data_IF_194429180983
#
_entry.id   IF_194429180983
#
_cell.length_a   1.000
_cell.length_b   1.000
_cell.length_c   1.000
_cell.angle_alpha   90.00
_cell.angle_beta   90.00
_cell.angle_gamma   90.00
#
_symmetry.space_group_name_H-M   'P 1'
#
loop_
_entity.id
_entity.type
_entity.pdbx_description
1 polymer ?
#
# COMPACT_ATOMS: atom_id res chain seq x y z
N UNK A 1 22.52 -0.98 1.26
CA UNK A 1 21.16 -1.49 -0.12
C UNK A 1 19.95 -0.18 -0.50
N UNK A 2 19.74 0.39 0.98
CA UNK A 2 18.83 1.77 0.69
C UNK A 2 19.62 3.11 -0.36
N UNK A 3 20.89 3.28 0.63
CA UNK A 3 21.32 4.55 -0.16
C UNK A 3 22.08 4.61 -1.63
N UNK A 4 22.09 3.10 -2.58
CA UNK A 4 22.38 3.28 -3.31
C UNK A 4 21.01 2.45 -4.21
N UNK A 5 19.98 2.60 -3.46
CA UNK A 5 18.92 2.10 -4.63
C UNK A 5 18.06 3.16 -5.37
N UNK A 6 17.89 2.61 -6.96
CA UNK A 6 17.13 3.70 -7.57
C UNK A 6 15.78 3.33 -7.41
N UNK A 7 15.02 2.37 -7.34
CA UNK A 7 14.26 2.18 -7.01
C UNK A 7 13.76 1.17 -5.77
N UNK A 8 12.67 1.93 -4.47
CA UNK A 8 12.12 1.48 -3.32
C UNK A 8 10.79 0.73 -3.58
N UNK A 9 10.49 -0.62 -3.68
CA UNK A 9 9.64 -0.95 -3.74
C UNK A 9 9.09 -1.74 -2.17
N UNK A 10 7.44 -0.91 -2.39
CA UNK A 10 7.04 -0.89 -1.05
C UNK A 10 5.77 -1.83 -1.06
N UNK A 11 5.81 -3.31 -0.94
CA UNK A 11 5.17 -4.41 -1.01
C UNK A 11 4.45 -4.99 0.30
N UNK A 12 5.17 -5.25 1.93
CA UNK A 12 4.52 -5.47 2.61
C UNK A 12 3.44 -4.75 3.18
N UNK A 13 2.81 -5.18 4.06
CA UNK A 13 1.88 -5.01 4.44
C UNK A 13 0.82 -6.57 5.64
N UNK A 14 0.17 -6.06 6.34
CA UNK A 14 -0.86 -6.71 7.21
C UNK A 14 -2.30 -6.38 7.71
N UNK A 15 -3.14 -7.47 7.11
CA UNK A 15 -4.57 -7.31 7.51
C UNK A 15 -4.74 -7.62 8.98
N UNK A 16 -3.93 -8.22 9.78
CA UNK A 16 -3.94 -8.88 11.49
C UNK A 16 -3.31 -7.74 12.02
N UNK A 17 -2.26 -8.33 12.94
CA UNK A 17 -1.77 -7.71 13.94
C UNK A 17 -1.35 -6.50 13.17
N UNK A 18 -1.64 -5.37 13.89
CA UNK A 18 -0.64 -3.51 13.84
C UNK A 18 -0.98 -2.83 12.69
N UNK A 19 -2.41 -3.08 11.88
CA UNK A 19 -2.25 -2.64 10.03
C UNK A 19 -2.09 -1.37 10.11
N UNK A 20 -2.24 -0.63 10.84
CA UNK A 20 -1.68 0.47 11.08
C UNK A 20 -0.27 0.83 10.89
N UNK A 21 0.57 0.39 11.23
CA UNK A 21 1.98 0.22 11.59
C UNK A 21 2.76 -0.25 10.24
N UNK A 22 1.99 -1.91 10.16
CA UNK A 22 2.49 -2.05 8.52
C UNK A 22 2.21 -1.55 7.08
N UNK A 23 1.18 -0.94 7.13
CA UNK A 23 0.54 -0.53 5.98
C UNK A 23 0.39 1.04 5.63
N UNK A 24 0.98 1.85 6.64
CA UNK A 24 1.15 3.35 6.87
C UNK A 24 2.40 3.77 7.69
N UNK A 25 3.09 3.38 8.42
CA UNK A 25 3.43 4.67 9.33
C UNK A 25 5.36 3.66 8.97
N UNK A 26 5.21 2.22 8.50
CA UNK A 26 6.81 1.67 7.80
C UNK A 26 6.75 2.03 6.59
N UNK A 27 5.58 2.44 5.79
CA UNK A 27 5.73 3.06 4.38
C UNK A 27 6.72 4.32 4.20
N UNK A 28 5.67 5.23 5.05
CA UNK A 28 6.32 6.59 5.46
C UNK A 28 7.60 6.74 6.07
N UNK A 29 7.92 5.81 6.87
CA UNK A 29 9.11 5.29 7.72
C UNK A 29 10.26 5.43 6.65
N UNK A 30 10.14 4.26 5.80
CA UNK A 30 10.93 3.74 4.51
C UNK A 30 11.18 4.95 4.02
N UNK A 31 10.06 5.63 3.52
CA UNK A 31 10.42 6.66 2.02
C UNK A 31 11.29 7.63 2.65
N UNK A 32 10.90 8.36 4.09
CA UNK A 32 11.79 9.36 4.70
C UNK A 32 12.90 8.98 5.05
N UNK A 33 13.05 8.19 5.13
CA UNK A 33 14.70 7.03 5.18
C UNK A 33 15.52 7.20 4.15
N UNK A 34 14.47 6.61 2.82
CA UNK A 34 15.14 6.47 1.79
C UNK A 34 15.75 8.36 1.10
N UNK A 35 14.93 9.18 0.56
CA UNK A 35 14.87 10.68 0.92
C UNK A 35 16.07 11.56 1.66
N UNK A 36 16.27 11.09 3.22
CA UNK A 36 17.49 11.04 3.62
C UNK A 36 19.05 10.83 2.91
N UNK A 37 18.58 9.50 2.53
CA UNK A 37 19.99 8.71 2.11
C UNK A 37 20.28 9.46 0.76
N UNK A 38 19.48 10.06 0.12
CA UNK A 38 19.27 9.54 -1.59
C UNK A 38 19.32 11.43 -1.80
N UNK A 39 19.16 12.08 -0.95
CA UNK A 39 19.12 13.40 -0.99
C UNK A 39 20.37 14.49 -1.90
N UNK A 40 21.43 13.98 -1.99
CA UNK A 40 22.64 14.20 -2.66
C UNK A 40 22.54 13.88 -4.18
N UNK A 41 21.67 13.17 -4.45
CA UNK A 41 21.77 12.28 -6.02
C UNK A 41 20.81 13.70 -6.78
N UNK A 42 21.56 13.03 -7.85
CA UNK A 42 21.24 14.42 -8.98
C UNK A 42 19.44 14.05 -9.55
N UNK A 43 19.48 13.02 -9.62
CA UNK A 43 17.80 12.18 -10.18
C UNK A 43 17.47 11.54 -8.63
N UNK A 44 16.55 11.93 -8.59
CA UNK A 44 15.12 11.94 -7.61
C UNK A 44 15.43 9.83 -7.38
N UNK A 45 15.14 9.60 -6.57
CA UNK A 45 15.08 7.93 -6.13
C UNK A 45 13.30 7.67 -6.65
N UNK A 46 12.88 6.62 -7.21
CA UNK A 46 11.88 6.47 -7.51
C UNK A 46 11.29 5.30 -6.09
N UNK A 47 9.74 5.41 -5.98
CA UNK A 47 8.96 5.15 -4.71
C UNK A 47 8.27 4.58 -5.28
N UNK A 48 8.06 3.10 -5.35
CA UNK A 48 6.77 2.40 -6.16
C UNK A 48 5.82 1.80 -4.86
N UNK A 49 5.15 2.24 -4.65
CA UNK A 49 4.11 1.51 -3.08
C UNK A 49 2.96 0.98 -3.76
N UNK A 50 2.79 -0.58 -2.94
CA UNK A 50 1.64 -1.48 -2.95
C UNK A 50 0.53 -1.12 -2.36
N UNK A 51 -0.35 -0.15 -2.92
CA UNK A 51 -1.93 -0.30 -2.17
C UNK A 51 -2.57 -1.52 -2.57
N UNK A 52 -3.98 -1.45 -2.38
CA UNK A 52 -4.76 -2.51 -2.20
C UNK A 52 -6.01 -1.66 -2.54
N UNK A 53 -6.79 -2.48 -3.74
CA UNK A 53 -8.53 -1.75 -3.94
C UNK A 53 -9.49 -1.37 -2.55
N UNK A 54 -9.19 -1.99 -1.48
CA UNK A 54 -9.95 -1.54 -0.22
C UNK A 54 -10.31 -0.35 0.28
N UNK A 55 -9.14 0.53 -0.57
CA UNK A 55 -8.80 1.82 -0.55
C UNK A 55 -9.63 2.72 -0.77
N UNK A 56 -10.87 2.05 -1.97
CA UNK A 56 -12.10 2.52 -2.32
C UNK A 56 -13.35 1.77 -2.48
N UNK A 57 -13.26 0.29 -2.24
CA UNK A 57 -14.05 -0.53 -1.96
C UNK A 57 -14.78 -0.51 0.00
N UNK A 58 -16.58 -0.34 0.36
CA UNK A 58 -16.41 -0.17 1.45
C UNK A 58 -15.90 -1.63 2.46
N UNK A 59 -15.60 -1.59 3.54
CA UNK A 59 -15.22 -2.38 4.35
C UNK A 59 -16.54 -3.09 4.98
N UNK A 60 -17.07 -3.96 4.31
CA UNK A 60 -18.83 -4.16 4.88
C UNK A 60 -18.45 -5.08 6.18
N UNK A 61 -19.03 -5.46 7.61
CA UNK A 61 -19.01 -6.40 8.30
C UNK A 61 -18.05 -6.83 9.10
N UNK A 62 -16.64 -6.33 8.38
CA UNK A 62 -15.54 -7.17 8.75
C UNK A 62 -14.61 -5.97 10.17
N UNK A 63 -14.63 -6.56 11.09
CA UNK A 63 -13.79 -5.66 11.79
C UNK A 63 -12.13 -5.54 11.25
N UNK A 64 -11.52 -6.77 11.31
CA UNK A 64 -10.45 -6.49 10.41
C UNK A 64 -10.17 -6.17 9.31
N UNK A 65 -11.20 -6.52 8.54
CA UNK A 65 -11.48 -5.54 7.23
C UNK A 65 -11.22 -4.22 7.23
N UNK A 66 -12.20 -3.65 7.85
CA UNK A 66 -12.25 -1.99 8.53
C UNK A 66 -10.91 -1.53 9.16
N UNK A 67 -10.01 -1.98 9.85
CA UNK A 67 -9.03 -2.21 10.31
C UNK A 67 -7.70 -1.61 9.39
N UNK A 68 -8.13 -2.99 8.19
CA UNK A 68 -6.91 -3.08 7.44
C UNK A 68 -7.47 -2.09 6.04
N UNK A 69 -8.77 -1.38 5.86
CA UNK A 69 -9.39 -0.78 5.25
C UNK A 69 -8.57 0.89 5.51
N UNK A 70 -8.94 0.95 6.57
CA UNK A 70 -8.77 2.19 7.45
C UNK A 70 -6.70 2.58 7.52
N UNK A 71 -6.26 1.47 7.73
CA UNK A 71 -5.06 1.69 7.35
C UNK A 71 -4.25 2.20 5.77
N UNK A 72 -4.77 1.18 5.04
CA UNK A 72 -4.66 1.51 3.51
C UNK A 72 -5.06 2.84 2.99
N UNK A 73 -6.88 3.50 3.54
CA UNK A 73 -6.83 4.69 3.10
C UNK A 73 -5.92 5.65 3.65
N UNK A 74 -5.34 5.70 5.34
CA UNK A 74 -4.84 6.18 5.58
C UNK A 74 -3.42 6.64 5.15
N UNK A 75 -2.95 5.58 4.68
CA UNK A 75 -1.66 5.69 3.72
C UNK A 75 -1.73 6.24 2.12
N UNK A 76 -2.73 6.05 1.58
CA UNK A 76 -2.91 6.59 0.55
C UNK A 76 -3.54 7.87 0.51
N UNK A 77 -3.92 8.51 1.23
CA UNK A 77 -4.49 9.85 1.81
C UNK A 77 -2.94 10.69 1.64
N UNK A 78 -1.82 10.43 2.59
CA UNK A 78 -0.52 10.49 2.83
C UNK A 78 0.36 11.05 1.46
N UNK A 79 -0.09 9.82 1.16
CA UNK A 79 0.91 9.60 -0.11
C UNK A 79 0.21 10.20 -1.59
N UNK A 80 -0.80 10.55 -1.35
CA UNK A 80 -1.15 11.36 -2.45
C UNK A 80 -0.33 12.79 -2.63
N UNK A 81 0.45 13.02 -1.22
CA UNK A 81 1.28 14.38 -1.52
C UNK A 81 2.24 13.96 -1.95
N UNK A 82 2.86 13.04 -1.99
CA UNK A 82 4.51 12.19 -2.17
C UNK A 82 4.11 12.20 -4.41
N UNK A 83 3.00 12.17 -5.01
CA UNK A 83 2.87 12.43 -5.96
C UNK A 83 3.14 13.71 -6.55
N UNK A 84 3.53 14.80 -5.66
CA UNK A 84 3.75 16.15 -5.98
C UNK A 84 5.03 16.48 -4.69
N UNK A 85 5.92 15.77 -4.72
CA UNK A 85 7.06 15.97 -3.67
C UNK A 85 8.03 15.59 -4.72
N UNK A 86 9.16 16.54 -4.98
CA UNK A 86 9.84 16.73 -6.38
C UNK A 86 11.40 15.93 -5.59
N UNK A 87 11.00 15.99 -4.24
CA UNK A 87 12.50 14.36 -4.11
C UNK A 87 12.45 13.66 -4.42
N UNK A 88 11.02 12.60 -5.09
CA UNK A 88 11.04 11.60 -5.32
C UNK A 88 10.19 11.01 -6.36
N UNK A 89 10.21 10.05 -7.38
CA UNK A 89 9.14 10.03 -8.10
C UNK A 89 8.04 8.96 -7.56
N UNK A 90 7.09 8.76 -7.23
CA UNK A 90 6.44 8.18 -6.41
C UNK A 90 5.38 7.43 -7.48
N UNK A 91 4.92 6.28 -7.03
CA UNK A 91 4.57 5.61 -8.28
C UNK A 91 3.19 4.56 -7.06
N UNK A 92 1.81 4.74 -7.17
CA UNK A 92 0.82 4.27 -6.57
C UNK A 92 0.65 2.69 -7.05
N UNK A 93 1.11 1.61 -6.64
CA UNK A 93 0.52 0.53 -7.40
C UNK A 93 -0.85 0.30 -6.85
N UNK A 94 -2.01 -0.24 -7.42
CA UNK A 94 -2.91 -0.92 -6.69
C UNK A 94 -3.66 -2.29 -7.46
N UNK A 95 -2.86 -3.57 -7.62
CA UNK A 95 -3.33 -4.92 -8.13
C UNK A 95 -4.60 -4.91 -7.64
N UNK A 96 -5.01 -5.97 -8.67
CA UNK A 96 -6.49 -6.45 -8.51
C UNK A 96 -6.16 -7.44 -7.29
N UNK A 97 -7.87 -8.06 -6.74
CA UNK A 97 -7.32 -9.52 -5.84
C UNK A 97 -6.59 -10.02 -6.40
N UNK A 98 -6.08 -11.03 -6.15
CA UNK A 98 -5.02 -12.22 -6.50
C UNK A 98 -5.07 -12.79 -5.08
N UNK A 99 -4.61 -13.94 -5.23
CA UNK A 99 -4.79 -15.18 -3.92
C UNK A 99 -2.67 -15.40 -3.42
N UNK A 100 -3.09 -14.94 -2.36
CA UNK A 100 -1.61 -14.86 -1.44
C UNK A 100 -2.31 -15.18 -0.03
N UNK A 101 -1.53 -15.33 0.56
CA UNK A 101 -1.52 -15.93 2.14
C UNK A 101 -1.79 -14.59 2.77
N UNK A 102 -1.96 -13.58 1.86
CA UNK A 102 -2.69 -12.85 2.48
C UNK A 102 -4.47 -12.73 2.44
N UNK A 103 -5.12 -13.34 1.43
CA UNK A 103 -6.10 -13.70 0.84
C UNK A 103 -6.57 -15.03 1.61
N UNK A 104 -5.92 -15.69 1.73
CA UNK A 104 -6.42 -16.76 2.12
C UNK A 104 -7.37 -17.25 3.56
N UNK A 105 -7.66 -15.78 4.52
CA UNK A 105 -8.78 -15.34 5.48
C UNK A 105 -9.62 -15.01 5.04
N UNK A 106 -10.12 -14.74 3.70
CA UNK A 106 -10.87 -14.36 3.35
C UNK A 106 -11.99 -15.08 2.16
N UNK A 107 -11.21 -15.86 1.41
CA UNK A 107 -11.39 -16.84 0.85
C UNK A 107 -12.98 -17.62 0.86
N UNK A 108 -14.07 -17.64 1.93
CA UNK A 108 -15.05 -17.88 2.11
C UNK A 108 -16.29 -16.97 1.13
N UNK A 109 -16.13 -15.60 1.45
CA UNK A 109 -17.68 -14.92 1.47
C UNK A 109 -17.04 -13.61 0.92
N UNK A 110 -16.29 -13.50 -0.01
CA UNK A 110 -15.91 -11.87 -0.69
C UNK A 110 -15.44 -12.61 -1.98
N UNK A 111 -16.28 -13.79 -2.53
CA UNK A 111 -15.96 -13.47 -4.27
C UNK A 111 -17.73 -13.20 -4.65
N UNK A 112 -17.43 -11.91 -6.09
CA UNK A 112 -18.34 -10.94 -6.64
C UNK A 112 -19.20 -12.19 -6.95
N UNK A 113 -20.69 -12.15 -6.97
CA UNK A 113 -22.08 -12.33 -7.64
C UNK A 113 -21.74 -11.86 -9.17
N UNK A 114 -21.18 -13.08 -9.73
CA UNK A 114 -21.02 -13.27 -11.34
C UNK A 114 -22.83 -13.28 -11.41
N UNK A 115 -23.34 -12.28 -12.15
CA UNK A 115 -24.56 -12.48 -12.54
C UNK A 115 -24.27 -13.57 -13.69
N UNK A 116 -24.81 -14.75 -13.34
CA UNK A 116 -25.42 -16.03 -14.31
C UNK A 116 -26.69 -15.26 -15.36
N UNK A 117 -26.49 -14.60 -16.21
CA UNK A 117 -27.67 -14.26 -17.21
C UNK A 117 -27.77 -15.91 -17.49
N UNK A 118 -29.34 -16.46 -17.31
CA UNK A 118 -29.93 -17.53 -18.09
C UNK A 118 -30.46 -17.17 -19.13
#
# INVERSE_FOLDING_TARGET
MLATADILVLAHGAKGAQPMQANCGSFLALIDRCKRLTRHRQVPVEVWAVGSEIECHPALGNPELQSYARSRRTYARAAARLMHDGDVLYRHIVPSAFRSRMDCSLSKNFFWHEAAVS
#
